data_IF_282977809934
#
_entry.id   IF_282977809934
#
_cell.length_a   1.000
_cell.length_b   1.000
_cell.length_c   1.000
_cell.angle_alpha   90.00
_cell.angle_beta   90.00
_cell.angle_gamma   90.00
#
_symmetry.space_group_name_H-M   'P 1'
#
loop_
_entity.id
_entity.type
_entity.pdbx_description
1 polymer ?
#
# COMPACT_ATOMS: atom_id res chain seq x y z
N UNK A 1 -2.65 9.21 -27.44
CA UNK A 1 -3.13 9.61 -26.91
C UNK A 1 -2.85 8.95 -25.22
N UNK A 2 -2.51 9.71 -24.38
CA UNK A 2 -2.10 9.33 -23.00
C UNK A 2 -3.46 8.45 -22.51
N UNK A 3 -3.45 7.24 -22.12
CA UNK A 3 -4.40 6.77 -20.92
C UNK A 3 -4.29 7.03 -20.07
N UNK A 4 -4.97 7.90 -19.23
CA UNK A 4 -4.50 8.44 -18.24
C UNK A 4 -5.62 7.74 -17.00
N UNK A 5 -6.07 6.37 -17.52
CA UNK A 5 -7.72 5.98 -16.93
C UNK A 5 -6.94 4.26 -16.64
N UNK A 6 -5.88 3.61 -17.45
CA UNK A 6 -5.64 2.61 -17.21
C UNK A 6 -3.68 2.90 -16.57
N UNK A 7 -3.77 1.72 -15.99
CA UNK A 7 -2.27 1.47 -15.17
C UNK A 7 -1.15 1.56 -15.51
N UNK A 8 -0.95 2.02 -17.17
CA UNK A 8 -0.19 1.91 -17.72
C UNK A 8 1.36 2.75 -17.10
N UNK A 9 2.64 2.63 -17.83
CA UNK A 9 4.00 3.20 -16.85
C UNK A 9 3.63 4.54 -17.13
N UNK A 10 3.39 5.06 -18.42
CA UNK A 10 2.97 6.47 -18.76
C UNK A 10 2.11 7.16 -17.93
N UNK A 11 0.83 6.52 -17.36
CA UNK A 11 0.22 7.15 -16.74
C UNK A 11 0.06 7.07 -14.87
N UNK A 12 1.10 6.18 -14.37
CA UNK A 12 1.30 6.22 -13.15
C UNK A 12 2.34 6.33 -12.23
N UNK A 13 3.75 6.39 -13.66
CA UNK A 13 4.79 6.71 -12.99
C UNK A 13 4.80 8.23 -13.75
N UNK A 14 4.15 8.75 -12.43
CA UNK A 14 4.76 10.67 -12.74
C UNK A 14 6.00 10.89 -12.10
N UNK A 15 6.47 12.03 -12.84
CA UNK A 15 7.38 12.84 -12.14
C UNK A 15 7.44 13.31 -10.88
N UNK A 16 8.76 13.30 -9.93
CA UNK A 16 8.55 13.46 -8.72
C UNK A 16 10.21 14.24 -8.65
N UNK A 17 9.87 15.44 -8.05
CA UNK A 17 11.30 16.06 -8.25
C UNK A 17 11.04 17.05 -6.52
N UNK A 18 11.78 17.00 -5.75
CA UNK A 18 12.42 17.16 -4.24
C UNK A 18 13.53 17.79 -3.99
N UNK A 19 13.82 19.08 -3.74
CA UNK A 19 14.78 19.76 -3.41
C UNK A 19 14.52 19.59 -1.54
N UNK A 20 15.48 19.35 -0.95
CA UNK A 20 15.80 19.64 0.66
C UNK A 20 16.51 20.73 0.92
N UNK A 21 16.61 21.78 1.05
CA UNK A 21 17.58 22.57 1.76
C UNK A 21 18.12 22.58 2.73
N UNK A 22 17.36 21.20 3.65
CA UNK A 22 18.52 20.87 4.64
C UNK A 22 20.11 20.59 4.46
N UNK A 23 21.33 20.71 4.77
CA UNK A 23 22.45 20.40 4.94
C UNK A 23 22.67 18.91 5.03
N UNK A 24 21.28 18.51 5.87
CA UNK A 24 21.68 16.65 5.71
C UNK A 24 21.40 15.88 4.85
N UNK A 25 20.61 17.05 4.02
CA UNK A 25 20.36 16.40 2.19
C UNK A 25 21.20 16.57 1.16
N UNK A 26 22.76 16.91 1.95
CA UNK A 26 23.46 17.04 0.76
C UNK A 26 23.83 15.76 -0.56
N UNK A 27 24.06 14.78 0.67
CA UNK A 27 24.32 13.24 0.13
C UNK A 27 23.43 12.87 -0.96
N UNK A 28 22.28 13.16 -1.02
CA UNK A 28 20.96 12.78 -1.82
C UNK A 28 20.47 13.66 -3.50
N UNK A 29 21.72 15.23 -2.89
CA UNK A 29 21.21 15.74 -4.05
C UNK A 29 21.65 15.69 -5.17
N UNK A 30 21.09 15.86 -6.10
CA UNK A 30 20.85 15.70 -7.79
C UNK A 30 21.06 13.74 -8.20
N UNK A 31 20.36 13.16 -7.04
CA UNK A 31 20.65 11.36 -7.10
C UNK A 31 19.15 11.20 -8.17
N UNK A 32 19.26 10.35 -8.84
CA UNK A 32 17.64 9.61 -8.70
C UNK A 32 17.29 8.57 -8.07
N UNK A 33 16.11 8.54 -7.51
CA UNK A 33 15.82 7.44 -6.46
C UNK A 33 14.47 6.41 -7.33
N UNK A 34 14.88 5.01 -7.32
CA UNK A 34 14.21 3.73 -7.54
C UNK A 34 12.90 3.25 -7.22
N UNK A 35 12.78 4.05 -5.48
CA UNK A 35 11.79 3.32 -4.80
C UNK A 35 10.64 3.67 -5.19
N UNK A 36 9.81 2.97 -4.92
CA UNK A 36 8.09 3.14 -4.84
C UNK A 36 7.51 4.02 -3.67
N UNK A 37 7.06 5.43 -4.52
CA UNK A 37 6.52 6.58 -3.76
C UNK A 37 5.07 6.85 -4.56
N UNK A 38 4.34 6.72 -3.59
CA UNK A 38 3.07 7.45 -3.99
C UNK A 38 2.63 8.89 -3.12
N UNK A 39 1.73 9.11 -4.18
CA UNK A 39 1.30 10.79 -3.93
C UNK A 39 0.85 11.15 -2.34
N UNK A 40 0.34 9.85 -1.91
CA UNK A 40 -0.08 10.48 -0.56
C UNK A 40 1.35 10.17 0.66
N UNK A 41 2.42 9.85 0.33
CA UNK A 41 3.58 10.35 0.96
C UNK A 41 4.00 11.46 1.45
N UNK A 42 3.44 12.75 0.14
CA UNK A 42 3.76 13.97 0.38
C UNK A 42 2.92 14.60 1.80
N UNK A 43 1.87 14.27 2.09
CA UNK A 43 1.58 14.80 3.14
C UNK A 43 2.11 14.59 4.40
N UNK A 44 2.50 13.41 4.99
CA UNK A 44 3.30 13.27 5.93
C UNK A 44 4.68 14.13 6.12
N UNK A 45 5.15 13.95 4.61
CA UNK A 45 6.85 14.37 4.56
C UNK A 45 6.58 16.29 4.60
N UNK A 46 5.38 16.88 4.50
CA UNK A 46 5.38 18.40 4.47
C UNK A 46 5.26 18.58 6.01
N UNK A 47 4.57 17.78 6.74
CA UNK A 47 3.97 17.73 8.07
C UNK A 47 5.29 17.62 9.31
N UNK A 48 6.45 16.62 8.89
CA UNK A 48 7.26 16.38 8.91
C UNK A 48 8.35 17.15 8.88
N UNK A 49 8.54 17.90 7.41
CA UNK A 49 9.51 19.14 7.40
C UNK A 49 9.44 20.62 8.04
N UNK A 50 8.01 20.26 8.22
CA UNK A 50 7.00 22.08 9.13
C UNK A 50 7.81 21.78 10.80
N UNK A 51 8.21 20.26 10.94
CA UNK A 51 8.25 19.86 12.76
C UNK A 51 7.19 19.24 12.80
N UNK A 52 6.21 19.32 12.45
CA UNK A 52 4.97 18.51 13.12
C UNK A 52 5.21 16.77 13.17
N UNK A 53 4.07 16.44 13.67
CA UNK A 53 4.08 15.14 13.62
C UNK A 53 3.03 13.99 13.13
N UNK A 54 3.04 13.59 11.87
CA UNK A 54 2.52 12.99 11.01
C UNK A 54 1.30 11.94 12.17
N UNK A 55 0.19 11.76 11.96
CA UNK A 55 -1.20 10.93 12.56
C UNK A 55 -1.24 9.73 11.81
N UNK A 56 -0.52 8.73 11.96
CA UNK A 56 -0.05 7.72 11.20
C UNK A 56 -1.59 6.34 11.37
N UNK A 57 -2.53 6.73 12.11
CA UNK A 57 -3.72 6.48 12.33
C UNK A 57 -4.85 6.66 10.96
N UNK A 58 -4.23 7.93 11.03
CA UNK A 58 -5.40 8.63 10.01
C UNK A 58 -4.58 8.61 8.12
N UNK A 59 -3.29 8.93 8.31
CA UNK A 59 -2.14 8.84 6.82
C UNK A 59 -1.61 7.84 6.53
N UNK A 60 -2.29 6.89 5.55
CA UNK A 60 -1.40 6.15 4.86
C UNK A 60 0.00 6.25 4.29
N UNK A 61 0.06 7.54 3.68
CA UNK A 61 1.13 7.51 3.13
C UNK A 61 2.74 7.37 4.44
N UNK A 62 3.77 7.76 3.25
CA UNK A 62 5.22 7.06 4.76
C UNK A 62 5.75 8.31 4.40
N UNK A 63 6.25 8.86 5.23
CA UNK A 63 7.39 10.45 5.17
C UNK A 63 8.82 10.16 4.45
N UNK A 64 9.09 11.07 3.48
CA UNK A 64 9.95 10.83 2.31
C UNK A 64 11.69 11.51 2.81
N UNK A 65 11.15 11.94 4.39
CA UNK A 65 12.32 12.63 5.06
C UNK A 65 13.93 12.12 5.35
N UNK A 66 13.77 11.36 6.20
CA UNK A 66 14.64 9.73 5.62
C UNK A 66 15.64 9.83 4.46
N UNK A 67 14.73 9.65 3.34
CA UNK A 67 14.68 8.85 1.88
C UNK A 67 15.60 10.32 1.81
N UNK A 68 15.32 11.47 1.81
CA UNK A 68 15.77 12.89 1.43
C UNK A 68 17.35 13.40 2.50
N UNK A 69 17.16 12.57 3.51
CA UNK A 69 18.37 12.43 3.95
C UNK A 69 19.82 11.27 3.60
N UNK A 70 19.01 10.30 2.81
CA UNK A 70 19.97 8.75 2.22
C UNK A 70 19.75 8.10 2.90
N UNK A 71 19.32 7.96 3.55
CA UNK A 71 18.19 6.21 3.68
C UNK A 71 18.09 5.97 2.95
N UNK A 72 18.59 4.40 2.65
CA UNK A 72 18.31 3.81 1.25
C UNK A 72 17.40 2.65 1.98
N UNK A 73 17.12 2.38 2.99
CA UNK A 73 15.96 1.15 3.28
C UNK A 73 14.68 1.46 2.41
N UNK A 74 14.27 0.14 1.96
CA UNK A 74 13.19 0.11 1.06
C UNK A 74 11.66 1.19 1.80
N UNK A 75 10.99 1.78 1.21
CA UNK A 75 10.16 3.09 1.89
C UNK A 75 8.95 1.53 1.57
N UNK A 76 8.45 0.54 0.77
CA UNK A 76 7.72 -0.46 0.85
C UNK A 76 7.93 -1.06 -0.29
N UNK A 77 7.28 -2.56 -0.08
CA UNK A 77 7.58 -3.33 -1.23
C UNK A 77 6.00 -3.27 -2.04
N UNK A 78 5.31 -2.83 -1.81
CA UNK A 78 4.26 -2.71 -2.99
C UNK A 78 3.28 -1.31 -3.39
N UNK A 79 3.48 -0.43 -4.17
CA UNK A 79 2.50 0.40 -4.27
C UNK A 79 1.10 -0.08 -4.91
N UNK A 80 0.29 0.96 -4.61
CA UNK A 80 -1.33 0.96 -5.01
C UNK A 80 -1.30 2.23 -5.11
N UNK A 81 -2.78 1.87 -6.46
CA UNK A 81 -3.16 3.01 -7.44
C UNK A 81 -4.76 1.93 -7.45
N UNK A 82 -5.92 2.71 -7.63
CA UNK A 82 -7.13 2.78 -7.50
C UNK A 82 -7.93 3.50 -8.81
N UNK A 83 -9.03 2.98 -9.72
CA UNK A 83 -9.72 3.32 -10.36
C UNK A 83 -10.87 3.16 -10.38
N UNK A 84 -12.00 4.46 -10.07
CA UNK A 84 -13.04 3.39 -9.96
C UNK A 84 -14.16 4.57 -11.77
N UNK A 85 -14.39 3.03 -12.91
CA UNK A 85 -14.67 3.17 -13.66
C UNK A 85 -16.35 3.49 -14.29
N UNK A 86 -17.08 3.51 -12.58
CA UNK A 86 -18.68 3.97 -12.97
C UNK A 86 -19.37 4.16 -13.64
N UNK A 87 -18.94 5.56 -14.10
CA UNK A 87 -18.63 6.49 -14.59
C UNK A 87 -18.93 6.47 -16.50
N UNK A 88 -18.51 5.72 -17.01
CA UNK A 88 -17.77 5.24 -18.25
C UNK A 88 -18.74 4.64 -18.67
N UNK A 89 -19.02 4.89 -19.91
CA UNK A 89 -19.21 3.65 -20.75
C UNK A 89 -18.72 2.10 -20.87
N UNK A 90 -17.70 2.07 -20.79
CA UNK A 90 -17.32 0.27 -20.30
C UNK A 90 -17.95 -0.06 -19.18
N UNK A 91 -18.61 0.44 -18.10
CA UNK A 91 -19.34 -0.28 -17.14
C UNK A 91 -20.12 -0.46 -17.52
N UNK A 92 -21.27 0.33 -18.77
CA UNK A 92 -22.62 -0.17 -18.95
C UNK A 92 -22.27 -1.38 -20.44
N UNK A 93 -21.52 -1.17 -21.06
CA UNK A 93 -20.91 -2.39 -22.11
C UNK A 93 -20.48 -3.32 -21.67
N UNK A 94 -20.08 -3.43 -20.36
CA UNK A 94 -19.66 -4.42 -19.75
C UNK A 94 -20.65 -5.25 -18.86
N UNK A 95 -21.84 -4.61 -18.17
CA UNK A 95 -23.05 -4.68 -17.64
C UNK A 95 -22.23 -5.39 -16.48
N UNK A 96 -21.46 -4.53 -15.93
CA UNK A 96 -20.88 -4.35 -14.34
C UNK A 96 -21.77 -3.53 -14.04
N UNK A 97 -22.53 -3.73 -12.19
CA UNK A 97 -22.77 -3.00 -11.48
C UNK A 97 -21.70 -1.67 -10.96
N UNK A 98 -22.81 -0.56 -10.73
CA UNK A 98 -21.83 0.66 -10.50
C UNK A 98 -20.91 0.16 -9.10
N UNK A 99 -21.87 -0.40 -8.00
CA UNK A 99 -20.70 -0.82 -7.22
C UNK A 99 -19.53 -1.79 -7.11
N UNK A 100 -19.47 -2.06 -8.20
CA UNK A 100 -18.37 -3.51 -8.66
C UNK A 100 -17.13 -2.65 -10.02
N UNK A 101 -17.53 -1.53 -10.27
CA UNK A 101 -16.43 -0.90 -11.53
C UNK A 101 -15.50 -0.29 -10.70
N UNK A 102 -14.63 -1.56 -10.32
CA UNK A 102 -13.36 -0.93 -9.79
C UNK A 102 -12.33 -1.99 -10.33
N UNK A 103 -11.62 -0.92 -10.96
CA UNK A 103 -10.10 -1.41 -10.59
C UNK A 103 -8.81 -1.01 -9.93
N UNK A 104 -7.93 -2.33 -9.34
CA UNK A 104 -6.70 -2.02 -8.03
C UNK A 104 -6.04 -2.07 -8.72
N UNK A 105 -4.46 -1.49 -9.10
CA UNK A 105 -3.41 -1.60 -9.40
C UNK A 105 -2.54 -2.02 -8.36
N UNK A 106 -1.84 -2.76 -8.32
CA UNK A 106 -0.38 -3.23 -7.37
C UNK A 106 0.70 -3.38 -7.87
N UNK A 107 1.66 -2.72 -7.67
CA UNK A 107 3.43 -3.04 -8.35
C UNK A 107 4.04 -3.15 -6.98
N UNK A 108 5.15 -4.13 -7.93
CA UNK A 108 6.43 -3.76 -6.93
C UNK A 108 7.64 -3.05 -8.10
N UNK A 109 8.71 -3.43 -7.72
CA UNK A 109 9.94 -3.02 -8.30
C UNK A 109 10.21 -3.44 -9.85
N UNK A 110 9.35 -4.84 -10.17
CA UNK A 110 9.36 -5.59 -11.06
C UNK A 110 8.16 -5.91 -11.63
N UNK A 111 7.05 -6.40 -11.03
CA UNK A 111 6.23 -6.94 -11.47
C UNK A 111 5.15 -5.73 -11.45
N UNK A 112 3.53 -5.75 -12.21
CA UNK A 112 2.60 -4.86 -12.09
C UNK A 112 1.43 -5.51 -12.16
N UNK A 113 0.37 -6.06 -11.47
CA UNK A 113 -0.56 -6.53 -11.50
C UNK A 113 -2.16 -5.84 -11.28
N UNK A 114 -2.80 -6.04 -11.79
CA UNK A 114 -3.79 -5.50 -12.05
C UNK A 114 -5.18 -5.86 -11.92
N UNK A 115 -6.02 -6.04 -10.54
CA UNK A 115 -7.34 -6.85 -10.14
C UNK A 115 -8.27 -5.82 -10.76
N UNK A 116 -9.08 -6.44 -11.34
CA UNK A 116 -10.75 -5.71 -12.11
C UNK A 116 -11.20 -6.47 -11.28
N UNK A 117 -12.43 -6.11 -10.78
CA UNK A 117 -13.62 -6.92 -9.88
C UNK A 117 -14.58 -7.78 -11.38
N UNK A 118 -14.49 -9.02 -10.99
CA UNK A 118 -15.73 -9.56 -12.27
C UNK A 118 -14.98 -9.82 -13.31
N UNK A 119 -13.44 -10.04 -13.27
CA UNK A 119 -12.90 -10.40 -14.21
C UNK A 119 -11.52 -11.04 -13.93
N UNK A 120 -10.78 -11.64 -14.94
CA UNK A 120 -9.22 -11.86 -14.45
C UNK A 120 -8.45 -10.72 -14.52
N UNK A 121 -7.47 -10.88 -13.45
CA UNK A 121 -6.44 -10.00 -13.50
C UNK A 121 -5.06 -9.96 -14.55
N UNK A 122 -4.93 -8.66 -15.06
CA UNK A 122 -3.53 -8.67 -15.75
C UNK A 122 -2.10 -8.59 -14.47
N UNK A 123 -0.99 -9.05 -15.73
CA UNK A 123 0.18 -9.32 -14.90
C UNK A 123 1.28 -8.85 -15.54
N UNK A 124 2.39 -7.86 -15.38
CA UNK A 124 2.79 -7.75 -16.91
C UNK A 124 4.67 -7.62 -15.79
N UNK A 125 5.73 -7.81 -16.46
CA UNK A 125 6.86 -7.82 -15.97
C UNK A 125 7.48 -6.87 -16.02
N UNK A 126 7.85 -5.73 -15.87
CA UNK A 126 8.27 -4.33 -16.02
C UNK A 126 9.27 -4.17 -16.48
N UNK A 127 10.60 -5.94 -16.27
CA UNK A 127 12.13 -5.81 -16.29
C UNK A 127 12.00 -6.30 -17.71
N UNK A 128 11.19 -7.57 -18.32
CA UNK A 128 11.55 -7.97 -19.70
C UNK A 128 10.45 -7.09 -20.22
N UNK A 129 9.44 -6.67 -20.11
CA UNK A 129 8.28 -6.10 -20.73
C UNK A 129 7.93 -4.64 -20.51
N UNK A 130 8.62 -3.32 -20.13
CA UNK A 130 8.32 -2.15 -19.86
C UNK A 130 7.52 -1.45 -20.71
N UNK A 131 7.23 -1.79 -21.63
CA UNK A 131 5.91 -1.37 -22.45
C UNK A 131 4.29 -1.84 -22.12
N UNK A 132 4.45 -2.72 -21.22
CA UNK A 132 3.25 -3.78 -21.13
C UNK A 132 2.52 -4.12 -21.92
N UNK A 133 3.16 -4.94 -22.58
CA UNK A 133 2.54 -5.65 -24.12
C UNK A 133 1.83 -7.09 -24.08
N UNK A 134 2.63 -8.21 -22.96
CA UNK A 134 2.64 -8.73 -22.39
C UNK A 134 2.13 -9.56 -21.51
N UNK A 135 0.27 -9.75 -21.03
CA UNK A 135 -0.01 -10.03 -19.91
C UNK A 135 0.15 -11.50 -19.95
N UNK A 136 1.04 -11.43 -18.57
CA UNK A 136 1.56 -13.17 -18.11
C UNK A 136 0.57 -13.98 -16.93
N UNK A 137 -0.57 -12.98 -16.86
CA UNK A 137 -1.28 -13.68 -15.77
C UNK A 137 -2.14 -15.19 -15.69
N UNK A 138 -2.34 -15.51 -17.57
CA UNK A 138 -2.74 -16.66 -17.46
C UNK A 138 -1.40 -18.12 -17.84
N UNK A 139 -0.16 -17.26 -17.71
CA UNK A 139 0.55 -18.49 -17.20
C UNK A 139 1.08 -19.51 -16.57
N UNK A 140 1.24 -20.80 -16.57
CA UNK A 140 0.82 -21.49 -14.72
C UNK A 140 2.41 -20.91 -14.05
N UNK A 141 3.06 -20.33 -14.67
CA UNK A 141 4.57 -20.29 -14.05
C UNK A 141 4.35 -18.57 -13.48
N UNK A 142 3.27 -17.96 -13.79
CA UNK A 142 3.08 -16.85 -12.99
C UNK A 142 1.83 -17.02 -11.89
N UNK A 143 1.46 -18.31 -11.66
CA UNK A 143 0.47 -18.57 -10.71
C UNK A 143 1.00 -18.18 -8.71
N UNK A 144 2.02 -18.05 -8.83
CA UNK A 144 2.42 -17.96 -7.77
C UNK A 144 2.81 -16.39 -7.11
N UNK A 145 3.25 -15.59 -8.74
CA UNK A 145 3.38 -14.03 -8.35
C UNK A 145 2.08 -13.71 -8.44
N UNK A 146 1.02 -13.77 -8.88
CA UNK A 146 -0.41 -13.39 -9.23
C UNK A 146 -1.50 -13.92 -7.77
N UNK A 147 -0.88 -14.47 -6.91
CA UNK A 147 -0.78 -15.45 -5.31
C UNK A 147 -0.39 -14.44 -4.41
N UNK A 148 0.47 -13.96 -4.52
CA UNK A 148 2.04 -12.86 -4.18
C UNK A 148 0.95 -11.34 -3.99
N UNK A 149 0.84 -10.88 -4.92
CA UNK A 149 -0.53 -10.02 -5.01
C UNK A 149 -1.82 -9.86 -4.96
N UNK A 150 -2.38 -10.74 -5.03
CA UNK A 150 -3.71 -10.98 -4.59
C UNK A 150 -4.05 -10.99 -3.07
N UNK A 151 -2.84 -11.73 -2.26
CA UNK A 151 -2.22 -11.51 -0.94
C UNK A 151 -2.20 -9.60 -0.76
N UNK A 152 -1.21 -9.51 -1.11
CA UNK A 152 -0.78 -7.93 -1.00
C UNK A 152 -1.75 -6.81 -0.98
N UNK A 153 -2.76 -7.29 -1.96
CA UNK A 153 -4.08 -6.58 -2.30
C UNK A 153 -5.05 -6.52 -0.77
N UNK A 154 -5.43 -7.95 -0.49
CA UNK A 154 -6.26 -8.50 0.22
C UNK A 154 -5.71 -7.32 1.37
N UNK A 155 -4.41 -8.01 1.88
CA UNK A 155 -3.93 -7.14 3.23
C UNK A 155 -3.94 -5.46 3.12
N UNK A 156 -3.90 -4.71 2.46
CA UNK A 156 -4.04 -3.61 1.84
C UNK A 156 -5.45 -2.96 1.86
N UNK A 157 -6.10 -4.19 1.46
CA UNK A 157 -7.76 -3.48 1.58
C UNK A 157 -8.16 -3.44 3.15
N UNK A 158 -8.04 -5.03 4.04
CA UNK A 158 -8.28 -5.08 5.09
C UNK A 158 -7.25 -4.12 5.91
N UNK A 159 -6.31 -3.39 5.71
CA UNK A 159 -6.00 -2.17 6.60
C UNK A 159 -6.15 -1.03 6.16
N UNK A 160 -6.84 -0.56 5.40
CA UNK A 160 -7.22 0.55 4.75
C UNK A 160 -8.41 1.13 5.70
N UNK A 161 -8.11 2.29 6.00
CA UNK A 161 -8.75 3.73 7.61
C UNK A 161 -9.93 2.77 8.37
N UNK A 162 -8.74 1.89 8.83
CA UNK A 162 -9.82 1.14 10.19
C UNK A 162 -9.69 1.15 11.25
N UNK A 163 -9.16 2.55 11.42
CA UNK A 163 -9.27 2.81 12.69
C UNK A 163 -8.42 4.70 13.10
N UNK A 164 -9.01 5.73 12.26
CA UNK A 164 -9.17 7.07 12.47
C UNK A 164 -9.56 7.73 13.81
N UNK A 165 -10.20 7.58 14.50
CA UNK A 165 -10.66 8.17 15.95
C UNK A 165 -9.81 7.60 16.97
N UNK A 166 -9.07 6.94 17.23
CA UNK A 166 -8.04 6.40 18.12
C UNK A 166 -6.58 6.33 17.42
N UNK A 167 -5.60 6.80 18.32
CA UNK A 167 -3.96 6.06 17.82
C UNK A 167 -3.82 5.27 18.05
N UNK A 168 -2.94 4.47 17.49
CA UNK A 168 -2.17 3.07 18.13
C UNK A 168 -1.88 2.92 19.98
N UNK A 169 -1.47 3.99 19.95
CA UNK A 169 -0.56 4.39 21.17
C UNK A 169 -1.62 4.22 22.15
N UNK A 170 -2.66 4.90 21.90
CA UNK A 170 -3.98 5.07 23.20
C UNK A 170 -4.77 3.88 23.24
N UNK A 171 -4.63 2.77 22.10
CA UNK A 171 -5.19 1.79 22.24
C UNK A 171 -4.24 0.87 22.86
N UNK A 172 -2.86 0.48 22.83
CA UNK A 172 -2.28 0.08 23.36
C UNK A 172 -2.30 0.28 25.01
N UNK A 173 -1.99 1.18 25.76
CA UNK A 173 -2.39 1.88 26.97
C UNK A 173 -4.25 1.33 27.70
N UNK A 174 -5.22 1.08 26.74
CA UNK A 174 -6.09 0.57 27.24
C UNK A 174 -6.01 -0.76 26.65
N UNK A 175 -5.58 -1.88 26.18
CA UNK A 175 -5.49 -2.76 25.85
C UNK A 175 -5.46 -3.86 27.45
N UNK A 176 -5.80 -5.20 27.20
CA UNK A 176 -5.79 -6.02 28.28
C UNK A 176 -7.11 -6.28 29.39
N UNK A 177 -8.18 -4.86 29.33
CA UNK A 177 -9.43 -5.30 30.12
C UNK A 177 -10.33 -6.59 29.55
N UNK A 178 -10.30 -7.54 28.64
CA UNK A 178 -11.09 -8.14 28.17
C UNK A 178 -11.03 -9.81 28.22
N UNK A 179 -9.20 -9.47 28.80
CA UNK A 179 -9.21 -10.85 29.65
C UNK A 179 -9.70 -11.27 30.61
N UNK A 180 -9.97 -10.05 31.68
CA UNK A 180 -10.56 -10.06 33.07
C UNK A 180 -12.39 -10.42 32.29
N UNK A 181 -12.90 -10.06 32.03
CA UNK A 181 -13.99 -10.25 31.29
C UNK A 181 -14.44 -11.82 30.44
N UNK A 182 -13.28 -11.90 30.29
CA UNK A 182 -13.33 -13.66 29.80
C UNK A 182 -13.48 -13.78 28.06
N UNK A 183 -13.39 -12.42 27.12
CA UNK A 183 -13.44 -12.18 25.93
C UNK A 183 -12.22 -12.12 25.11
N UNK A 184 -11.95 -13.82 24.96
CA UNK A 184 -11.08 -14.25 24.56
C UNK A 184 -10.62 -14.07 22.71
N UNK A 185 -10.01 -13.34 21.84
CA UNK A 185 -9.77 -13.54 20.41
C UNK A 185 -8.98 -14.02 20.22
N UNK A 186 -8.48 -15.10 19.16
CA UNK A 186 -7.31 -15.37 18.19
C UNK A 186 -6.69 -16.75 19.42
N UNK A 187 -7.29 -17.54 20.48
CA UNK A 187 -7.08 -18.35 21.21
C UNK A 187 -7.99 -19.69 20.72
N UNK A 188 -6.70 -20.58 20.72
CA UNK A 188 -7.38 -22.09 19.95
C UNK A 188 -7.57 -23.57 20.62
N UNK A 189 -6.58 -22.71 22.07
CA UNK A 189 -5.87 -23.80 23.23
C UNK A 189 -5.78 -23.57 24.12
N UNK A 190 -5.25 -24.29 25.42
CA UNK A 190 -4.76 -24.00 26.62
C UNK A 190 -3.63 -23.58 26.85
N UNK A 191 -2.50 -23.64 25.33
CA UNK A 191 -0.83 -23.39 25.56
C UNK A 191 -1.06 -21.42 25.37
N UNK A 192 -2.31 -21.54 23.90
CA UNK A 192 -2.43 -20.15 23.59
C UNK A 192 -2.56 -18.48 24.90
N UNK A 193 -3.92 -19.40 25.83
CA UNK A 193 -4.29 -18.84 26.81
C UNK A 193 -2.90 -18.56 27.82
N UNK A 194 -1.87 -19.58 27.82
CA UNK A 194 -1.28 -19.38 28.87
C UNK A 194 -0.27 -18.52 28.72
N UNK A 195 -0.27 -18.42 27.60
CA UNK A 195 1.17 -17.07 27.04
C UNK A 195 0.46 -15.94 27.12
N UNK A 196 -0.47 -15.23 27.17
CA UNK A 196 -1.39 -14.39 27.55
C UNK A 196 -1.83 -14.16 28.70
N UNK A 197 -1.62 -14.96 29.34
CA UNK A 197 -2.09 -14.69 31.26
C UNK A 197 -0.38 -14.24 31.71
N UNK A 198 0.89 -14.73 30.70
CA UNK A 198 1.74 -15.07 31.36
C UNK A 198 2.28 -13.02 30.57
N UNK A 199 1.77 -12.30 29.71
CA UNK A 199 2.37 -11.26 28.90
C UNK A 199 1.55 -10.39 29.93
N UNK A 200 -0.04 -10.71 30.18
CA UNK A 200 -0.42 -9.87 31.04
C UNK A 200 -0.34 -9.73 32.48
N UNK A 201 0.74 -10.13 33.05
CA UNK A 201 1.62 -9.70 34.42
C UNK A 201 2.62 -9.15 34.32
N UNK A 202 2.87 -8.53 33.32
CA UNK A 202 4.17 -7.95 33.00
C UNK A 202 3.74 -6.39 32.87
N UNK A 203 2.89 -6.26 32.38
CA UNK A 203 1.95 -4.54 33.01
C UNK A 203 2.04 -4.33 34.25
#
# INVERSE_FOLDING_TARGET
>A
MGEKELFHEPSVKVPLIIYNPDTAADCSRGTCCEQLIESIDLVPTFIEFLGGQPKYNILEGKSLIDLLKGNQSPLREFAFSEYDYAMRQAREALNVEVKNARIVMVRDLRYKYTYIQGMRPTLFDLQSDPQEQIDIATDPHSSDICHRFDTALTEWALKHHNRITITDSDIIKHTGREADAGILIGYWDTEDLNKVKQKGRDF
#
